data_IF_036463662739
#
_entry.id   IF_036463662739
#
_cell.length_a   1.000
_cell.length_b   1.000
_cell.length_c   1.000
_cell.angle_alpha   90.00
_cell.angle_beta   90.00
_cell.angle_gamma   90.00
#
_symmetry.space_group_name_H-M   'P 1'
#
loop_
_entity.id
_entity.type
_entity.pdbx_description
1 polymer ?
#
# COMPACT_ATOMS: atom_id res chain seq x y z
N UNK A 1 -20.61 3.01 4.15
CA UNK A 1 -19.60 1.59 3.53
C UNK A 1 -18.96 1.31 4.38
N UNK A 2 -18.55 0.36 4.93
CA UNK A 2 -16.92 0.37 5.74
C UNK A 2 -15.73 0.15 4.77
N UNK A 3 -15.61 0.00 3.50
CA UNK A 3 -14.42 0.18 2.83
C UNK A 3 -14.82 1.96 1.55
N UNK A 4 -13.54 2.01 2.72
CA UNK A 4 -12.84 3.18 2.04
C UNK A 4 -11.79 3.54 1.73
N UNK A 5 -10.94 4.78 0.94
CA UNK A 5 -10.12 4.66 0.73
C UNK A 5 -8.62 5.12 1.25
N UNK A 6 -7.69 5.00 1.25
CA UNK A 6 -6.77 6.11 2.18
C UNK A 6 -7.00 7.28 2.41
N UNK A 7 -7.45 7.97 0.94
CA UNK A 7 -7.75 9.56 1.33
C UNK A 7 -8.72 9.65 2.23
N UNK A 8 -9.58 8.78 2.83
CA UNK A 8 -10.29 8.80 3.46
C UNK A 8 -10.11 9.00 5.43
N UNK A 9 -9.41 7.63 5.23
CA UNK A 9 -8.83 7.33 6.88
C UNK A 9 -7.78 7.89 7.42
N UNK A 10 -6.44 8.56 5.87
CA UNK A 10 -5.04 8.91 6.54
C UNK A 10 -4.89 10.22 7.35
N UNK A 11 -6.50 11.16 7.28
CA UNK A 11 -6.47 12.62 7.89
C UNK A 11 -7.08 12.20 9.09
N UNK A 12 -7.98 10.95 9.60
CA UNK A 12 -7.84 10.48 10.74
C UNK A 12 -6.51 10.03 11.53
N UNK A 13 -5.87 9.09 11.17
CA UNK A 13 -4.54 9.00 11.67
C UNK A 13 -3.60 10.07 12.11
N UNK A 14 -3.44 10.71 10.99
CA UNK A 14 -2.76 12.19 11.79
C UNK A 14 -3.47 13.20 12.68
N UNK A 15 -4.55 13.30 12.67
CA UNK A 15 -6.17 13.73 13.60
C UNK A 15 -4.98 13.23 14.97
N UNK A 16 -5.26 12.08 15.09
CA UNK A 16 -5.05 11.15 15.89
C UNK A 16 -3.86 10.92 16.45
N UNK A 17 -2.53 11.34 15.89
CA UNK A 17 -1.49 11.10 16.05
C UNK A 17 -1.28 9.09 15.78
N UNK A 18 -1.89 9.11 15.46
CA UNK A 18 -1.59 6.95 15.70
C UNK A 18 -1.37 6.88 13.61
N UNK A 19 -1.38 5.34 13.85
CA UNK A 19 -0.53 4.75 12.25
C UNK A 19 -1.76 3.36 12.33
N UNK A 20 -2.24 3.80 11.12
CA UNK A 20 -3.29 2.89 10.41
C UNK A 20 -2.27 1.51 10.32
N UNK A 21 -2.88 0.35 10.79
CA UNK A 21 -2.16 -0.87 10.52
C UNK A 21 -2.18 -1.66 9.29
N UNK A 22 -1.05 -2.13 8.19
CA UNK A 22 -1.52 -2.64 7.16
C UNK A 22 -1.15 -4.00 7.31
N UNK A 23 -2.41 -4.73 6.79
CA UNK A 23 -2.08 -6.40 7.48
C UNK A 23 -2.19 -7.31 5.41
N UNK A 24 -0.79 -8.15 5.20
CA UNK A 24 -0.82 -8.35 4.07
C UNK A 24 -2.04 -9.58 4.45
N UNK A 25 -2.58 -10.15 3.09
CA UNK A 25 -3.99 -11.36 3.34
C UNK A 25 -3.83 -12.16 2.35
N UNK A 26 -4.05 -13.58 2.41
CA UNK A 26 -3.27 -14.63 1.66
C UNK A 26 -4.64 -15.55 1.75
N UNK A 27 -5.05 -15.78 2.61
CA UNK A 27 -6.76 -16.81 2.82
C UNK A 27 -7.47 -16.39 3.39
N UNK A 28 -8.76 -16.77 3.18
CA UNK A 28 -9.78 -16.80 3.59
C UNK A 28 -10.11 -16.52 4.62
N UNK A 29 -9.50 -17.50 5.90
CA UNK A 29 -9.56 -17.45 7.00
C UNK A 29 -8.67 -16.03 8.37
N UNK A 30 -7.63 -16.00 7.16
CA UNK A 30 -6.73 -15.21 7.42
C UNK A 30 -7.37 -13.30 7.62
N UNK A 31 -8.11 -13.48 6.23
CA UNK A 31 -8.83 -12.09 6.25
C UNK A 31 -10.01 -12.41 7.41
N UNK A 32 -10.43 -13.20 7.40
CA UNK A 32 -12.00 -12.86 8.86
C UNK A 32 -11.43 -12.63 9.74
N UNK A 33 -10.26 -13.63 10.59
CA UNK A 33 -9.60 -13.31 11.82
C UNK A 33 -9.57 -11.51 11.80
N UNK A 34 -8.61 -11.07 10.92
CA UNK A 34 -8.42 -9.58 10.73
C UNK A 34 -9.56 -8.79 10.79
N UNK A 35 -10.43 -9.17 9.99
CA UNK A 35 -11.43 -8.25 9.70
C UNK A 35 -12.42 -8.27 11.20
N UNK A 36 -12.37 -9.48 11.80
CA UNK A 36 -13.37 -9.64 13.10
C UNK A 36 -12.53 -8.49 14.05
N UNK A 37 -11.08 -8.60 14.20
CA UNK A 37 -10.65 -8.15 15.30
C UNK A 37 -10.46 -6.67 14.96
N UNK A 38 -10.60 -6.29 13.80
CA UNK A 38 -10.80 -4.99 13.50
C UNK A 38 -12.15 -4.37 13.94
N UNK A 39 -13.20 -4.74 13.86
CA UNK A 39 -14.77 -4.80 14.24
C UNK A 39 -14.65 -4.55 15.36
N UNK A 40 -14.34 -5.57 16.01
CA UNK A 40 -14.27 -5.63 17.53
C UNK A 40 -12.93 -4.90 18.27
N UNK A 41 -12.19 -4.30 17.53
CA UNK A 41 -11.14 -3.35 18.65
C UNK A 41 -11.77 -1.99 18.27
N UNK A 42 -12.35 -1.69 16.80
CA UNK A 42 -12.68 -0.55 16.44
C UNK A 42 -11.93 0.10 16.32
N UNK A 43 -10.66 -0.28 15.49
CA UNK A 43 -9.72 0.13 14.82
C UNK A 43 -9.41 0.09 13.42
N UNK A 44 -9.58 1.13 12.87
CA UNK A 44 -9.66 1.13 11.11
C UNK A 44 -8.09 0.53 11.04
N UNK A 45 -8.32 -0.52 9.03
CA UNK A 45 -6.97 -0.71 9.19
C UNK A 45 -7.06 -0.96 7.27
N UNK A 46 -5.48 -0.94 6.97
CA UNK A 46 -5.63 -1.36 5.59
C UNK A 46 -5.44 -3.11 5.29
N UNK A 47 -5.97 -3.49 4.71
CA UNK A 47 -5.77 -4.94 4.17
C UNK A 47 -5.02 -4.83 2.67
N UNK A 48 -3.61 -5.42 2.93
CA UNK A 48 -3.83 -5.21 1.86
C UNK A 48 -3.44 -7.02 1.15
N UNK A 49 -3.08 -6.44 0.04
CA UNK A 49 -3.17 -7.63 -1.02
C UNK A 49 -1.46 -7.91 -1.76
N UNK A 50 -0.86 -8.59 -1.55
CA UNK A 50 0.51 -8.00 -2.01
C UNK A 50 1.22 -9.49 -3.18
N UNK A 51 1.97 -9.22 -3.82
CA UNK A 51 2.47 -9.91 -5.21
C UNK A 51 2.76 -11.49 -4.66
N UNK A 52 2.54 -12.26 -3.48
CA UNK A 52 2.56 -13.57 -3.37
C UNK A 52 1.54 -14.46 -3.76
N UNK A 53 -0.22 -13.48 -3.34
CA UNK A 53 -1.05 -13.46 -3.82
C UNK A 53 -1.36 -13.89 -5.17
N UNK A 54 -0.91 -12.65 -5.47
CA UNK A 54 -1.28 -11.82 -7.12
C UNK A 54 -0.50 -12.85 -7.89
N UNK A 55 0.56 -13.81 -7.39
CA UNK A 55 1.18 -14.74 -8.76
C UNK A 55 0.34 -16.29 -8.74
N UNK A 56 -0.36 -16.37 -7.60
CA UNK A 56 -1.14 -17.06 -7.07
C UNK A 56 -2.67 -17.25 -7.52
N UNK A 57 -2.63 -16.36 -8.19
CA UNK A 57 -4.09 -16.02 -9.28
C UNK A 57 -5.55 -15.87 -7.93
N UNK A 58 -5.01 -15.13 -6.78
CA UNK A 58 -6.16 -14.71 -5.89
C UNK A 58 -6.44 -13.45 -5.22
N UNK A 59 -5.66 -12.45 -6.13
CA UNK A 59 -6.49 -11.14 -6.57
C UNK A 59 -8.27 -11.16 -6.18
N UNK A 60 -8.74 -11.57 -7.13
CA UNK A 60 -10.52 -11.64 -7.45
C UNK A 60 -10.93 -12.05 -6.56
N UNK A 61 -10.30 -13.08 -6.11
CA UNK A 61 -10.85 -14.10 -4.50
C UNK A 61 -11.05 -13.45 -3.47
N UNK A 62 -9.46 -12.92 -3.32
CA UNK A 62 -9.24 -11.88 -1.83
C UNK A 62 -10.12 -10.91 -1.88
N UNK A 63 -10.16 -9.84 -3.03
CA UNK A 63 -11.25 -8.90 -3.35
C UNK A 63 -12.57 -9.11 -2.55
N UNK A 64 -13.34 -10.36 -3.36
CA UNK A 64 -14.60 -10.69 -3.23
C UNK A 64 -14.72 -11.35 -1.61
N UNK A 65 -13.87 -11.47 -1.28
CA UNK A 65 -13.64 -11.93 0.39
C UNK A 65 -13.81 -10.80 1.22
N UNK A 66 -13.14 -9.67 1.31
CA UNK A 66 -12.61 -8.55 1.89
C UNK A 66 -14.03 -7.68 1.59
N UNK A 67 -14.81 -7.86 0.30
CA UNK A 67 -15.80 -6.81 -0.09
C UNK A 67 -17.33 -7.51 0.70
N UNK A 68 -17.39 -8.79 0.76
CA UNK A 68 -18.09 -9.28 1.36
C UNK A 68 -18.56 -9.29 2.76
N UNK A 69 -17.21 -9.32 3.64
CA UNK A 69 -17.13 -9.61 5.13
C UNK A 69 -16.94 -7.92 5.53
N UNK A 70 -16.53 -7.09 5.03
CA UNK A 70 -16.83 -5.65 5.26
C UNK A 70 -18.05 -5.21 4.72
N UNK A 71 -19.15 -5.97 4.29
CA UNK A 71 -20.46 -4.90 3.96
C UNK A 71 -21.32 -4.77 4.98
N UNK A 72 -21.24 -5.62 5.93
CA UNK A 72 -21.80 -4.98 7.69
C UNK A 72 -20.98 -4.76 8.58
N UNK A 73 -19.49 -4.13 8.13
CA UNK A 73 -18.93 -3.55 9.24
C UNK A 73 -19.21 -2.10 9.65
N UNK A 74 -19.11 -1.80 11.07
CA UNK A 74 -19.20 -0.23 11.01
C UNK A 74 -17.54 0.19 10.82
N UNK A 75 -16.36 -0.61 11.48
CA UNK A 75 -15.40 0.23 11.42
C UNK A 75 -14.63 0.30 9.70
N UNK A 76 -14.03 1.67 9.08
CA UNK A 76 -13.56 1.52 8.12
C UNK A 76 -12.10 0.59 7.54
N UNK A 77 -12.58 0.19 6.39
CA UNK A 77 -10.78 -0.28 6.21
C UNK A 77 -11.18 -0.10 4.79
N UNK A 78 -9.63 -0.24 4.86
CA UNK A 78 -9.26 0.02 3.10
C UNK A 78 -9.06 -1.63 2.29
N UNK A 79 -9.16 -1.58 0.77
CA UNK A 79 -8.86 -2.83 0.50
C UNK A 79 -8.20 -2.19 -0.33
N UNK A 80 -6.70 -3.15 -0.41
CA UNK A 80 -5.05 -2.16 -0.61
C UNK A 80 -4.34 -3.15 -2.23
N UNK A 81 -4.22 -2.74 -3.17
CA UNK A 81 -3.32 -3.43 -3.97
C UNK A 81 -1.42 -2.98 -3.21
N UNK A 82 -1.08 -3.76 -2.66
CA UNK A 82 0.54 -4.00 -2.37
C UNK A 82 1.57 -4.13 -3.33
N UNK A 83 2.52 -3.27 -3.28
CA UNK A 83 3.31 -3.15 -4.52
C UNK A 83 3.19 -3.17 -6.03
N UNK A 84 2.42 -2.91 -6.79
CA UNK A 84 1.87 -2.80 -7.98
C UNK A 84 3.04 -3.06 -8.63
N UNK A 85 2.85 -4.03 -10.01
CA UNK A 85 4.21 -3.86 -10.85
C UNK A 85 3.86 -3.35 -11.95
N UNK A 86 2.93 -3.46 -12.32
CA UNK A 86 2.19 -2.66 -13.56
C UNK A 86 1.27 -1.57 -13.65
N UNK A 87 0.52 -0.66 -14.89
CA UNK A 87 -0.84 -0.17 -14.79
C UNK A 87 -1.73 -1.33 -14.76
N UNK A 88 -1.27 -2.63 -15.60
CA UNK A 88 -2.38 -3.53 -16.01
C UNK A 88 -3.03 -3.98 -14.55
N UNK A 89 -1.88 -4.74 -13.66
CA UNK A 89 -2.42 -5.34 -12.31
C UNK A 89 -2.93 -3.92 -11.41
N UNK A 90 -2.86 -2.76 -11.51
CA UNK A 90 -3.62 -1.77 -11.14
C UNK A 90 -4.63 -1.32 -11.95
N UNK A 91 -5.18 -1.96 -12.94
CA UNK A 91 -6.46 -1.48 -13.37
C UNK A 91 -6.74 -3.23 -12.96
N UNK A 92 -6.86 -4.50 -13.24
CA UNK A 92 -7.65 -5.60 -12.26
C UNK A 92 -7.78 -5.50 -11.11
N UNK A 93 -6.96 -4.73 -10.11
CA UNK A 93 -6.92 -4.69 -8.95
C UNK A 93 -8.60 -3.48 -8.65
N UNK A 94 -8.52 -2.44 -9.38
CA UNK A 94 -9.78 -1.87 -9.45
C UNK A 94 -10.71 -2.02 -9.99
N UNK A 95 -10.54 -3.07 -11.10
CA UNK A 95 -12.13 -3.83 -11.75
C UNK A 95 -12.20 -4.76 -10.52
N UNK A 96 -11.57 -5.62 -9.95
CA UNK A 96 -11.72 -6.29 -8.43
C UNK A 96 -12.53 -5.48 -7.05
N UNK A 97 -12.61 -4.14 -7.56
CA UNK A 97 -13.19 -3.41 -6.58
C UNK A 97 -12.22 -2.89 -5.23
N UNK A 98 -11.03 -3.20 -5.47
CA UNK A 98 -10.06 -2.55 -4.85
C UNK A 98 -9.94 -0.89 -4.37
N UNK A 99 -10.48 -0.21 -3.21
CA UNK A 99 -10.03 1.36 -2.69
C UNK A 99 -9.01 1.57 -2.56
N UNK A 100 -7.82 1.08 -2.75
CA UNK A 100 -6.95 1.73 -2.41
C UNK A 100 -5.80 0.97 -3.67
N UNK A 101 -4.40 1.66 -4.77
CA UNK A 101 -3.47 0.45 -5.36
C UNK A 101 -2.20 1.51 -5.15
N UNK A 102 -0.97 0.50 -5.26
CA UNK A 102 0.14 1.21 -5.02
C UNK A 102 0.54 0.98 -6.12
N UNK A 103 1.57 2.25 -6.39
CA UNK A 103 2.43 1.16 -8.07
C UNK A 103 4.04 1.66 -7.49
N UNK A 104 4.61 0.53 -7.57
CA UNK A 104 5.83 0.38 -6.72
C UNK A 104 7.05 0.85 -8.43
N UNK A 105 7.47 2.12 -8.56
CA UNK A 105 8.44 2.49 -9.54
C UNK A 105 9.84 2.54 -8.97
N UNK A 106 10.00 2.27 -7.38
CA UNK A 106 11.32 2.46 -7.00
C UNK A 106 12.32 2.35 -7.51
N UNK A 107 12.20 0.91 -8.68
CA UNK A 107 13.27 0.61 -9.61
C UNK A 107 13.54 1.33 -11.34
N UNK A 108 12.47 1.91 -10.78
CA UNK A 108 12.47 2.66 -11.93
C UNK A 108 13.54 4.24 -12.34
N UNK A 109 14.62 4.79 -13.18
CA UNK A 109 14.36 5.93 -13.10
C UNK A 109 13.61 7.19 -12.68
N UNK A 110 13.85 8.17 -11.88
CA UNK A 110 12.97 9.17 -11.57
C UNK A 110 12.12 9.61 -11.65
N UNK A 111 12.49 9.84 -13.18
CA UNK A 111 11.55 10.53 -14.18
C UNK A 111 10.41 9.54 -14.54
N UNK A 112 10.90 8.27 -14.80
CA UNK A 112 10.37 7.16 -15.44
C UNK A 112 9.21 6.68 -14.03
N UNK A 113 9.43 6.79 -12.75
CA UNK A 113 8.83 6.52 -11.45
C UNK A 113 7.58 7.32 -11.86
N UNK A 114 8.43 8.79 -11.83
CA UNK A 114 6.75 10.25 -12.15
C UNK A 114 6.07 9.82 -13.32
N UNK A 115 6.06 9.51 -14.33
CA UNK A 115 5.58 8.92 -15.53
C UNK A 115 4.67 7.81 -15.56
N UNK A 116 5.11 6.95 -14.96
CA UNK A 116 4.07 5.63 -14.64
C UNK A 116 3.20 6.26 -13.13
N UNK A 117 3.48 6.61 -12.25
CA UNK A 117 2.78 7.24 -11.23
C UNK A 117 1.64 8.43 -11.36
N UNK A 118 1.80 9.06 -12.15
CA UNK A 118 1.02 10.07 -12.89
C UNK A 118 -0.19 9.11 -13.81
N UNK A 119 -0.07 8.34 -14.48
CA UNK A 119 -0.44 7.39 -15.01
C UNK A 119 -1.34 6.77 -14.19
N UNK A 120 -0.57 6.42 -13.20
CA UNK A 120 -1.97 5.35 -12.18
C UNK A 120 -2.65 6.32 -11.30
N UNK A 121 -2.24 7.45 -11.59
CA UNK A 121 -2.90 8.78 -10.63
C UNK A 121 -4.24 8.57 -11.60
N UNK A 122 -4.23 9.23 -12.47
CA UNK A 122 -5.43 9.41 -13.52
C UNK A 122 -6.34 8.35 -13.91
N UNK A 123 -5.88 6.87 -13.20
CA UNK A 123 -6.60 5.92 -13.90
C UNK A 123 -7.35 5.84 -12.33
N UNK A 124 -6.43 5.68 -11.28
CA UNK A 124 -7.63 5.38 -9.77
C UNK A 124 -8.03 6.45 -9.35
N UNK A 125 -8.21 7.75 -10.01
CA UNK A 125 -8.87 8.54 -9.38
C UNK A 125 -10.02 8.62 -10.10
N UNK A 126 -10.02 8.44 -11.86
CA UNK A 126 -11.47 7.75 -12.15
C UNK A 126 -12.31 6.82 -12.09
N UNK A 127 -11.37 5.60 -11.50
CA UNK A 127 -12.17 5.18 -10.46
C UNK A 127 -12.43 5.02 -8.98
N UNK A 128 -12.56 6.12 -8.67
CA UNK A 128 -12.69 6.89 -6.80
C UNK A 128 -11.72 5.72 -6.05
N UNK A 129 -10.80 5.58 -6.52
CA UNK A 129 -9.42 4.51 -5.74
C UNK A 129 -8.07 5.76 -5.03
N UNK A 130 -7.65 5.34 -3.97
CA UNK A 130 -6.81 6.37 -3.72
C UNK A 130 -5.56 5.31 -4.20
N UNK A 131 -4.32 6.33 -3.88
CA UNK A 131 -2.98 5.97 -5.14
C UNK A 131 -1.79 6.15 -3.51
N UNK A 132 -1.46 5.23 -3.40
CA UNK A 132 0.04 4.66 -3.22
C UNK A 132 1.51 4.83 -4.28
N UNK A 133 2.81 6.08 -3.57
CA UNK A 133 4.23 5.36 -4.90
C UNK A 133 4.67 4.99 -3.42
N UNK A 134 5.72 4.73 -4.68
CA UNK A 134 7.08 4.10 -3.41
C UNK A 134 8.23 5.32 -4.15
N UNK A 135 9.00 5.64 -3.44
CA UNK A 135 10.55 6.61 -3.92
C UNK A 135 11.75 6.36 -2.94
N UNK A 136 12.86 5.80 -3.35
CA UNK A 136 13.83 5.20 -3.35
C UNK A 136 13.74 3.58 -2.91
N UNK A 137 15.19 3.49 -2.40
CA UNK A 137 15.16 1.62 -2.50
C UNK A 137 14.22 1.23 -0.93
N UNK A 138 13.48 0.54 -0.76
CA UNK A 138 13.24 -0.19 0.85
C UNK A 138 13.90 -1.30 0.64
N UNK A 139 14.97 -1.60 1.45
CA UNK A 139 16.01 -3.01 1.08
C UNK A 139 15.17 -4.16 1.62
N UNK A 140 16.00 -5.03 1.75
CA UNK A 140 15.29 -6.65 2.35
C UNK A 140 14.38 -7.13 1.17
N UNK A 141 13.55 -8.16 1.39
CA UNK A 141 12.50 -9.02 0.58
C UNK A 141 11.46 -8.93 1.16
N UNK A 142 10.46 -9.01 0.42
CA UNK A 142 9.03 -9.15 0.98
C UNK A 142 8.26 -9.68 -0.11
N UNK A 143 7.21 -10.79 0.02
CA UNK A 143 6.27 -11.17 -1.23
C UNK A 143 7.43 -11.78 -2.30
N UNK A 144 8.43 -12.14 -2.16
CA UNK A 144 9.16 -12.36 -3.86
C UNK A 144 10.00 -11.02 -4.55
N UNK A 145 9.58 -9.59 -3.52
CA UNK A 145 10.32 -8.69 -4.01
C UNK A 145 11.43 -8.55 -3.15
N UNK A 146 12.61 -8.44 -3.99
CA UNK A 146 13.80 -8.12 -3.78
C UNK A 146 14.92 -6.80 -4.06
N UNK A 147 15.42 -6.26 -3.25
CA UNK A 147 15.72 -4.89 -3.70
C UNK A 147 17.56 -5.88 -3.40
N UNK A 148 18.56 -4.80 -4.18
CA UNK A 148 19.94 -5.05 -4.56
C UNK A 148 20.43 -4.22 -3.18
N UNK A 149 21.05 -5.05 -2.23
CA UNK A 149 21.56 -4.36 -0.92
C UNK A 149 22.68 -3.54 -0.74
N UNK A 150 23.64 -3.87 -2.08
CA UNK A 150 24.62 -3.64 -2.67
C UNK A 150 24.75 -1.92 -3.09
N UNK A 151 23.78 -1.69 -3.29
CA UNK A 151 23.22 0.37 -3.56
C UNK A 151 21.85 0.80 -2.99
N UNK A 152 22.35 0.59 -1.79
CA UNK A 152 20.73 1.71 -0.85
C UNK A 152 20.71 3.03 -1.86
N UNK A 153 19.56 3.61 -2.49
CA UNK A 153 19.51 4.69 -2.88
C UNK A 153 18.51 5.38 -2.00
N UNK A 154 19.23 6.05 -1.02
CA UNK A 154 18.70 6.89 0.24
C UNK A 154 17.61 7.91 -0.68
N UNK A 155 16.67 8.68 -0.25
CA UNK A 155 15.74 9.65 -0.86
C UNK A 155 16.58 10.73 -0.13
N UNK A 156 16.65 11.84 -0.85
CA UNK A 156 17.06 13.33 -0.25
C UNK A 156 15.69 13.86 0.17
N UNK A 157 15.69 15.11 0.95
CA UNK A 157 14.03 15.72 1.46
C UNK A 157 13.99 16.72 -0.37
N UNK A 158 14.93 17.06 -0.94
CA UNK A 158 14.82 17.50 -1.73
C UNK A 158 13.81 16.11 -3.65
N UNK A 159 14.08 15.00 -3.30
CA UNK A 159 13.81 14.01 -4.15
C UNK A 159 11.97 13.83 -4.03
N UNK A 160 11.96 14.38 -2.86
CA UNK A 160 10.67 14.13 -1.95
C UNK A 160 9.84 15.20 -2.43
N UNK A 161 10.34 16.75 -2.23
CA UNK A 161 9.97 17.49 -2.55
C UNK A 161 9.39 17.65 -4.23
N UNK A 162 10.17 17.06 -5.10
CA UNK A 162 10.37 17.42 -6.37
C UNK A 162 9.37 16.05 -6.88
N UNK A 163 9.25 15.01 -6.40
CA UNK A 163 8.20 14.00 -6.85
C UNK A 163 6.88 14.37 -6.16
N UNK A 164 6.73 14.85 -5.08
CA UNK A 164 5.11 15.03 -4.30
C UNK A 164 4.78 16.63 -5.53
N UNK A 165 5.78 17.24 -6.04
CA UNK A 165 5.48 18.41 -6.65
C UNK A 165 4.91 17.82 -7.93
N UNK A 166 5.65 17.01 -8.91
CA UNK A 166 4.76 16.57 -10.20
C UNK A 166 3.66 15.45 -9.75
N UNK A 167 3.75 14.61 -8.95
CA UNK A 167 2.82 13.23 -8.54
C UNK A 167 1.71 13.84 -7.71
N UNK A 168 0.23 13.95 -7.62
CA UNK A 168 -0.70 13.96 -6.90
C UNK A 168 -1.37 12.24 -6.30
N UNK A 169 -0.16 11.85 -5.44
CA UNK A 169 -0.64 10.49 -4.52
C UNK A 169 -1.10 10.90 -3.23
N UNK A 170 -1.78 10.21 -2.40
CA UNK A 170 -1.96 10.10 -1.22
C UNK A 170 -1.55 9.92 -0.05
N UNK A 171 -0.66 8.92 0.03
CA UNK A 171 0.00 8.35 0.45
C UNK A 171 1.70 7.88 -0.31
N UNK A 172 2.91 8.16 0.34
CA UNK A 172 4.02 7.64 0.21
C UNK A 172 4.75 6.92 0.96
N UNK A 173 5.57 5.87 0.34
CA UNK A 173 6.71 5.12 0.79
C UNK A 173 7.98 6.00 0.68
N UNK A 174 8.85 6.06 1.16
CA UNK A 174 10.42 6.66 1.39
C UNK A 174 11.16 5.49 1.74
N UNK A 175 12.30 5.74 1.24
CA UNK A 175 13.20 4.77 1.26
C UNK A 175 14.20 5.74 1.93
N UNK A 176 14.59 5.48 3.39
CA UNK A 176 15.13 6.32 4.22
C UNK A 176 16.22 5.49 5.06
N UNK A 177 16.45 4.24 4.83
CA UNK A 177 17.31 2.79 5.01
C UNK A 177 16.34 2.65 6.01
N UNK A 178 15.18 2.17 6.08
CA UNK A 178 14.09 1.49 6.17
C UNK A 178 14.39 0.31 5.28
N UNK A 179 13.68 -0.87 5.81
CA UNK A 179 13.98 -2.59 5.12
C UNK A 179 12.62 -3.31 5.90
N UNK A 180 12.25 -4.46 4.80
CA UNK A 180 11.40 -5.12 4.65
C UNK A 180 11.69 -6.42 5.84
N UNK A 181 11.21 -7.28 6.63
CA UNK A 181 11.30 -8.08 7.57
C UNK A 181 12.18 -7.75 8.42
N UNK A 182 12.98 -8.76 8.87
CA UNK A 182 13.84 -8.74 10.36
C UNK A 182 15.04 -8.05 9.96
N UNK A 183 14.77 -7.21 11.09
CA UNK A 183 16.29 -6.19 10.95
C UNK A 183 17.42 -6.55 11.81
N UNK A 184 18.40 -7.25 11.45
CA UNK A 184 19.95 -8.17 11.70
C UNK A 184 20.65 -6.96 12.33
N UNK A 185 20.36 -5.74 12.66
CA UNK A 185 21.39 -4.14 13.24
C UNK A 185 20.47 -3.87 14.48
N UNK A 186 21.32 -2.33 14.48
CA UNK A 186 20.19 -1.76 15.47
C UNK A 186 18.92 -1.08 15.36
N UNK A 187 18.01 -0.96 15.56
CA UNK A 187 16.67 -1.06 15.59
C UNK A 187 16.61 0.65 15.39
N UNK A 188 15.76 1.16 14.61
CA UNK A 188 15.40 2.53 14.46
C UNK A 188 13.84 2.50 14.98
N UNK A 189 13.85 1.63 16.20
CA UNK A 189 12.65 1.36 17.28
C UNK A 189 12.56 2.87 17.91
N UNK A 190 13.42 3.56 17.82
CA UNK A 190 13.40 4.78 19.15
C UNK A 190 13.96 5.82 18.30
N UNK A 191 13.34 6.08 17.58
CA UNK A 191 12.88 7.29 16.87
C UNK A 191 11.86 7.97 17.01
N UNK A 192 11.33 8.24 17.74
CA UNK A 192 10.45 9.36 18.53
C UNK A 192 10.40 10.72 17.19
#
# INVERSE_FOLDING_TARGET
MSLVTMREILPYAEEKKIAIPAFNIDTMEITQAILETVEEENCPAIIAVGQAAIKDGKLESLAATVRTLAKDMKTPVVLHLDHGQSVEQVVKALCAGFTSVMIDGSKLPFEDNIAVTQEVVRIANAAGASVEAELGAILGSEDNISHDDSKPFLVCVQDVIDFTAAVKVDALAVGIGNAHGLYKGCLLYTSD
#
